data_IF_403454184746
#
_entry.id   IF_403454184746
#
_cell.length_a   1.000
_cell.length_b   1.000
_cell.length_c   1.000
_cell.angle_alpha   90.00
_cell.angle_beta   90.00
_cell.angle_gamma   90.00
#
_symmetry.space_group_name_H-M   'P 1'
#
loop_
_entity.id
_entity.type
_entity.pdbx_description
1 polymer ?
#
# COMPACT_ATOMS: atom_id res chain seq x y z
N UNK A 1 -23.37 -14.48 -31.55
CA UNK A 1 -23.85 -14.12 -30.40
C UNK A 1 -24.37 -12.95 -30.32
N UNK A 2 -25.80 -12.61 -29.67
CA UNK A 2 -26.01 -11.25 -29.53
C UNK A 2 -25.01 -10.72 -28.29
N UNK A 3 -24.62 -9.41 -29.26
CA UNK A 3 -24.04 -8.69 -28.01
C UNK A 3 -25.12 -7.30 -27.02
N UNK A 4 -25.34 -8.65 -25.65
CA UNK A 4 -26.35 -7.81 -24.53
C UNK A 4 -26.24 -5.92 -25.21
N UNK A 5 -27.32 -5.73 -24.73
CA UNK A 5 -27.39 -3.78 -24.96
C UNK A 5 -26.76 -3.27 -23.65
N UNK A 6 -25.92 -2.02 -23.91
CA UNK A 6 -25.48 -1.28 -22.50
C UNK A 6 -25.91 -1.75 -21.20
N UNK A 7 -27.53 -1.06 -21.92
CA UNK A 7 -28.26 -0.63 -20.36
C UNK A 7 -28.28 -1.92 -19.59
N UNK A 8 -28.70 -3.26 -20.68
CA UNK A 8 -28.52 -4.62 -19.33
C UNK A 8 -27.22 -5.42 -18.97
N UNK A 9 -26.39 -4.52 -19.85
CA UNK A 9 -24.93 -4.99 -19.30
C UNK A 9 -24.92 -4.34 -18.06
N UNK A 10 -24.87 -3.06 -17.91
CA UNK A 10 -24.83 -1.91 -16.65
C UNK A 10 -25.86 -2.71 -15.41
N UNK A 11 -27.18 -2.69 -15.77
CA UNK A 11 -27.87 -3.20 -14.63
C UNK A 11 -27.26 -4.56 -13.74
N UNK A 12 -26.78 -5.60 -14.96
CA UNK A 12 -26.22 -6.78 -14.41
C UNK A 12 -24.76 -6.55 -14.04
N UNK A 13 -24.15 -6.00 -14.27
CA UNK A 13 -22.93 -5.33 -13.62
C UNK A 13 -23.17 -4.80 -11.91
N UNK A 14 -23.96 -3.67 -12.34
CA UNK A 14 -24.73 -2.94 -10.92
C UNK A 14 -25.16 -4.18 -9.75
N UNK A 15 -26.08 -4.52 -10.46
CA UNK A 15 -26.68 -6.12 -9.87
C UNK A 15 -25.20 -7.05 -8.77
N UNK A 16 -24.27 -6.78 -9.26
CA UNK A 16 -23.28 -7.90 -9.25
C UNK A 16 -22.11 -7.15 -8.05
N UNK A 17 -22.28 -5.86 -8.39
CA UNK A 17 -20.81 -4.63 -7.50
C UNK A 17 -22.17 -4.96 -6.44
N UNK A 18 -23.25 -4.60 -6.11
CA UNK A 18 -23.90 -4.45 -4.87
C UNK A 18 -24.14 -5.88 -4.29
N UNK A 19 -24.26 -7.28 -5.03
CA UNK A 19 -23.94 -8.63 -4.26
C UNK A 19 -22.49 -8.44 -3.80
N UNK A 20 -21.52 -8.20 -4.46
CA UNK A 20 -20.12 -7.76 -4.18
C UNK A 20 -19.61 -7.03 -3.14
N UNK A 21 -20.79 -6.24 -2.49
CA UNK A 21 -20.51 -5.04 -1.33
C UNK A 21 -20.52 -5.83 -0.30
N UNK A 22 -21.53 -6.93 0.27
CA UNK A 22 -21.73 -7.95 1.12
C UNK A 22 -20.55 -8.68 1.58
N UNK A 23 -20.21 -8.47 2.65
CA UNK A 23 -18.74 -8.95 3.50
C UNK A 23 -18.26 -10.46 3.32
N UNK A 24 -19.46 -11.04 3.12
CA UNK A 24 -19.80 -12.57 2.72
C UNK A 24 -19.84 -13.10 1.11
N UNK A 25 -19.85 -12.37 0.46
CA UNK A 25 -19.52 -12.47 -1.11
C UNK A 25 -18.90 -13.58 -1.94
N UNK A 26 -19.19 -14.25 -2.36
CA UNK A 26 -18.41 -15.02 -3.62
C UNK A 26 -17.42 -14.07 -4.33
N UNK A 27 -16.15 -14.70 -4.35
CA UNK A 27 -14.96 -13.74 -5.15
C UNK A 27 -15.37 -14.18 -6.71
N UNK A 28 -15.88 -15.37 -7.17
CA UNK A 28 -15.97 -15.29 -7.90
C UNK A 28 -17.37 -14.68 -8.82
N UNK A 29 -18.25 -13.85 -7.96
CA UNK A 29 -19.37 -13.11 -8.32
C UNK A 29 -18.75 -11.57 -8.06
N UNK A 30 -17.60 -10.97 -7.59
CA UNK A 30 -16.73 -10.23 -7.74
C UNK A 30 -15.90 -10.10 -8.69
N UNK A 31 -15.47 -11.26 -9.24
CA UNK A 31 -14.33 -11.09 -10.17
C UNK A 31 -15.66 -11.06 -11.90
N UNK A 32 -16.53 -11.79 -11.88
CA UNK A 32 -17.81 -11.35 -12.73
C UNK A 32 -18.34 -10.08 -13.09
N UNK A 33 -18.26 -9.44 -11.59
CA UNK A 33 -18.98 -8.11 -12.02
C UNK A 33 -18.08 -6.82 -12.29
N UNK A 34 -16.76 -7.18 -11.73
CA UNK A 34 -15.17 -6.73 -12.21
C UNK A 34 -15.37 -6.68 -13.92
N UNK A 35 -15.60 -7.83 -14.28
CA UNK A 35 -15.48 -8.26 -15.64
C UNK A 35 -16.70 -7.43 -16.33
N UNK A 36 -17.72 -7.78 -16.18
CA UNK A 36 -18.97 -7.02 -16.57
C UNK A 36 -18.82 -4.80 -16.61
N UNK A 37 -18.21 -4.69 -15.29
CA UNK A 37 -17.97 -3.18 -15.60
C UNK A 37 -16.85 -2.71 -16.66
N UNK A 38 -15.74 -3.73 -16.68
CA UNK A 38 -14.91 -3.33 -17.80
C UNK A 38 -15.43 -3.74 -19.17
N UNK A 39 -16.50 -4.55 -19.72
CA UNK A 39 -17.12 -4.13 -20.65
C UNK A 39 -18.33 -3.55 -21.05
N UNK A 40 -18.82 -2.56 -19.55
CA UNK A 40 -19.56 -1.63 -19.95
C UNK A 40 -18.64 -0.46 -20.17
N UNK A 41 -17.70 -0.41 -19.76
CA UNK A 41 -16.57 1.22 -20.19
C UNK A 41 -16.22 0.58 -21.90
N UNK A 42 -16.10 -0.36 -22.31
CA UNK A 42 -15.63 -0.58 -23.31
C UNK A 42 -16.51 -0.44 -24.39
N UNK A 43 -17.71 -0.64 -24.34
CA UNK A 43 -19.16 -0.62 -24.77
C UNK A 43 -19.06 1.06 -24.81
N UNK A 44 -18.97 1.82 -23.81
CA UNK A 44 -19.45 3.45 -23.76
C UNK A 44 -18.30 3.99 -24.50
N UNK A 45 -17.06 3.69 -24.37
CA UNK A 45 -15.91 4.24 -25.20
C UNK A 45 -16.64 4.02 -26.95
N UNK A 46 -16.68 2.93 -26.99
CA UNK A 46 -17.33 2.48 -28.77
C UNK A 46 -18.33 3.24 -28.81
N UNK A 47 -18.90 3.55 -27.81
CA UNK A 47 -20.00 4.55 -28.40
C UNK A 47 -19.70 5.94 -28.31
N UNK A 48 -18.77 6.26 -28.23
CA UNK A 48 -18.38 8.00 -27.44
C UNK A 48 -19.56 8.47 -27.00
N UNK A 49 -20.03 7.70 -25.80
CA UNK A 49 -21.25 8.63 -24.86
C UNK A 49 -20.89 9.71 -24.39
N UNK A 50 -19.33 9.90 -23.54
CA UNK A 50 -19.10 11.36 -23.13
C UNK A 50 -17.75 11.26 -23.87
N UNK A 51 -17.74 12.35 -23.82
CA UNK A 51 -16.30 13.32 -24.18
C UNK A 51 -15.68 14.36 -23.06
N UNK A 52 -14.30 14.70 -22.78
CA UNK A 52 -13.64 15.55 -22.08
C UNK A 52 -14.42 16.96 -21.90
N UNK A 53 -15.02 17.29 -23.16
CA UNK A 53 -15.42 19.10 -23.23
C UNK A 53 -16.73 18.88 -22.86
N UNK A 54 -17.86 18.01 -22.86
CA UNK A 54 -19.05 17.92 -22.55
C UNK A 54 -19.39 18.88 -21.17
N UNK A 55 -20.11 19.18 -20.84
CA UNK A 55 -20.80 19.80 -19.82
C UNK A 55 -22.16 18.71 -19.35
N UNK A 56 -22.23 18.71 -18.10
CA UNK A 56 -23.65 17.97 -17.53
C UNK A 56 -25.05 18.21 -18.83
N UNK A 57 -25.15 19.31 -19.06
CA UNK A 57 -26.55 19.41 -19.77
C UNK A 57 -25.89 18.81 -21.34
N UNK A 58 -25.38 18.41 -21.76
CA UNK A 58 -24.92 17.95 -23.09
C UNK A 58 -25.10 16.51 -22.94
N UNK A 59 -25.23 15.65 -21.74
CA UNK A 59 -25.26 14.14 -21.42
C UNK A 59 -26.74 14.21 -21.40
N UNK A 60 -27.43 13.36 -22.08
CA UNK A 60 -28.72 13.05 -21.83
C UNK A 60 -28.89 12.33 -20.75
N UNK A 61 -30.32 12.23 -19.75
CA UNK A 61 -30.99 11.84 -18.34
C UNK A 61 -30.55 10.56 -18.61
N UNK A 62 -30.32 9.53 -19.50
CA UNK A 62 -30.60 8.09 -19.58
C UNK A 62 -28.88 7.16 -19.95
N UNK A 63 -27.85 8.56 -20.08
CA UNK A 63 -26.63 8.35 -20.14
C UNK A 63 -26.09 8.71 -18.71
N UNK A 64 -26.44 9.36 -18.02
CA UNK A 64 -26.16 9.63 -16.34
C UNK A 64 -25.42 8.57 -15.48
N UNK A 65 -25.92 7.84 -15.76
CA UNK A 65 -25.66 6.27 -14.94
C UNK A 65 -24.50 5.50 -15.51
N UNK A 66 -24.16 5.67 -16.60
CA UNK A 66 -22.98 5.30 -16.83
C UNK A 66 -21.46 5.59 -16.52
N UNK A 67 -21.75 7.24 -16.08
CA UNK A 67 -20.79 7.50 -15.46
C UNK A 67 -20.34 6.96 -13.88
N UNK A 68 -21.43 6.55 -13.35
CA UNK A 68 -20.97 5.29 -11.96
C UNK A 68 -20.37 4.17 -12.09
N UNK A 69 -20.10 3.68 -13.78
CA UNK A 69 -19.02 2.82 -14.13
C UNK A 69 -17.75 2.80 -13.28
N UNK A 70 -17.01 4.21 -13.70
CA UNK A 70 -15.34 4.65 -13.41
C UNK A 70 -15.70 4.67 -11.79
N UNK A 71 -17.11 4.80 -11.01
CA UNK A 71 -16.89 4.99 -9.33
C UNK A 71 -16.89 3.35 -8.80
N UNK A 72 -17.64 2.88 -9.52
CA UNK A 72 -17.52 1.15 -9.02
C UNK A 72 -16.39 0.25 -9.19
N UNK A 73 -15.31 0.45 -9.94
CA UNK A 73 -14.21 0.13 -10.38
C UNK A 73 -13.32 0.51 -9.50
N UNK A 74 -13.15 2.03 -9.46
CA UNK A 74 -12.52 2.43 -7.82
C UNK A 74 -12.84 1.96 -6.54
N UNK A 75 -13.94 1.60 -6.35
CA UNK A 75 -14.39 1.15 -5.10
C UNK A 75 -13.94 0.05 -5.02
N UNK A 76 -13.90 -1.25 -6.04
CA UNK A 76 -13.61 -2.62 -5.91
C UNK A 76 -12.10 -2.33 -5.86
N UNK A 77 -11.02 -1.68 -6.55
CA UNK A 77 -9.69 -1.54 -6.20
C UNK A 77 -9.39 -1.03 -5.05
N UNK A 78 -10.06 0.17 -4.49
CA UNK A 78 -9.84 -0.05 -3.18
C UNK A 78 -10.19 -0.98 -1.96
N UNK A 79 -11.15 -1.89 -2.45
CA UNK A 79 -11.53 -2.62 -1.65
C UNK A 79 -10.44 -3.77 -1.47
N UNK A 80 -9.92 -4.00 -2.48
CA UNK A 80 -8.72 -5.30 -3.06
C UNK A 80 -7.97 -4.78 -2.10
N UNK A 81 -7.15 -3.51 -1.93
CA UNK A 81 -6.14 -2.75 -1.50
C UNK A 81 -6.28 -2.91 0.20
N UNK A 82 -7.41 -3.32 0.73
CA UNK A 82 -7.62 -2.83 1.87
C UNK A 82 -7.50 -4.45 2.67
N UNK A 83 -7.90 -4.81 1.64
CA UNK A 83 -7.66 -6.42 1.95
C UNK A 83 -6.29 -7.11 2.06
N UNK A 84 -5.70 -6.52 0.77
CA UNK A 84 -3.78 -6.94 1.29
C UNK A 84 -3.21 -6.09 2.17
N UNK A 85 -3.24 -4.86 2.64
CA UNK A 85 -3.03 -4.66 3.71
C UNK A 85 -3.66 -5.26 4.79
N UNK A 86 -4.99 -5.54 4.86
CA UNK A 86 -5.01 -6.47 6.33
C UNK A 86 -4.42 -7.50 6.74
N UNK A 87 -4.19 -8.49 5.21
CA UNK A 87 -3.56 -9.51 5.11
C UNK A 87 -1.59 -9.34 5.53
N UNK A 88 -1.58 -8.17 5.15
CA UNK A 88 0.05 -7.88 5.26
C UNK A 88 0.14 -7.73 7.04
N UNK A 89 -0.83 -7.03 7.78
CA UNK A 89 -0.63 -6.79 8.98
C UNK A 89 -0.49 -7.55 10.23
N UNK A 90 -1.30 -8.91 9.39
CA UNK A 90 -1.90 -10.01 9.87
C UNK A 90 -0.58 -11.21 10.10
N UNK A 91 0.44 -10.45 9.14
CA UNK A 91 1.45 -11.64 8.66
C UNK A 91 2.37 -11.04 9.77
N UNK A 92 2.36 -9.54 10.01
CA UNK A 92 3.74 -8.81 10.61
C UNK A 92 3.23 -9.00 12.39
N UNK A 93 1.97 -8.84 12.64
CA UNK A 93 1.57 -9.48 14.08
C UNK A 93 2.01 -10.95 14.46
N UNK A 94 2.03 -11.55 13.63
CA UNK A 94 2.39 -12.85 13.74
C UNK A 94 3.88 -13.41 13.50
N UNK A 95 4.42 -12.43 13.22
CA UNK A 95 6.09 -12.43 13.04
C UNK A 95 6.55 -11.59 14.47
N UNK A 96 5.55 -10.41 15.00
CA UNK A 96 6.33 -9.65 16.43
C UNK A 96 6.23 -10.81 17.46
N UNK A 97 4.76 -11.79 17.43
CA UNK A 97 4.88 -12.29 18.84
C UNK A 97 5.19 -14.10 18.73
N UNK A 98 6.09 -14.12 17.44
CA UNK A 98 7.28 -14.73 17.21
C UNK A 98 8.65 -15.13 17.66
N UNK A 99 8.66 -12.89 17.64
CA UNK A 99 10.12 -12.58 17.93
C UNK A 99 9.93 -12.29 19.50
N UNK A 100 8.80 -11.66 20.27
CA UNK A 100 9.04 -11.76 21.23
C UNK A 100 9.18 -12.88 22.33
N UNK A 101 8.35 -14.45 21.59
CA UNK A 101 8.93 -16.13 21.79
C UNK A 101 9.92 -16.20 21.47
N UNK A 102 10.76 -15.60 21.02
CA UNK A 102 12.15 -16.43 20.33
C UNK A 102 13.24 -15.69 21.26
N UNK A 103 12.84 -14.88 21.91
CA UNK A 103 14.39 -14.09 22.41
C UNK A 103 14.59 -15.29 23.40
N UNK A 104 15.75 -15.70 23.70
CA UNK A 104 16.30 -16.74 24.38
C UNK A 104 16.51 -15.96 25.61
N UNK A 105 16.07 -16.60 26.98
CA UNK A 105 16.81 -16.22 28.33
C UNK A 105 17.67 -16.55 28.57
N UNK A 106 18.33 -15.93 28.57
CA UNK A 106 20.24 -16.55 29.38
C UNK A 106 19.83 -16.81 30.38
N UNK A 107 19.60 -17.54 31.28
CA UNK A 107 20.27 -18.00 32.41
C UNK A 107 20.57 -17.35 33.27
N UNK A 108 20.07 -17.25 34.40
CA UNK A 108 20.62 -17.05 35.61
C UNK A 108 19.09 -17.02 36.81
N UNK A 109 19.14 -17.93 37.55
CA UNK A 109 18.24 -18.40 38.76
C UNK A 109 17.78 -17.87 39.51
N UNK A 110 16.27 -17.70 39.05
CA UNK A 110 15.18 -18.00 40.70
C UNK A 110 13.66 -17.88 39.92
N UNK A 111 13.16 -19.16 40.61
CA UNK A 111 11.66 -19.30 40.63
C UNK A 111 11.15 -18.22 41.43
N UNK A 112 10.05 -17.39 40.84
CA UNK A 112 8.79 -17.10 41.37
C UNK A 112 7.42 -16.68 40.14
N UNK A 113 6.90 -17.67 40.39
CA UNK A 113 5.71 -17.73 39.71
C UNK A 113 4.79 -16.61 39.94
N UNK A 114 5.17 -15.54 39.40
CA UNK A 114 4.01 -14.36 39.28
C UNK A 114 2.45 -14.75 38.34
N UNK A 115 1.61 -15.21 38.58
CA UNK A 115 0.32 -15.52 37.99
C UNK A 115 -0.08 -14.17 37.72
N UNK A 116 0.84 -13.47 36.12
CA UNK A 116 0.35 -12.47 35.54
C UNK A 116 -0.92 -13.17 34.93
N UNK A 117 -1.95 -12.78 35.35
CA UNK A 117 -3.62 -13.09 34.53
C UNK A 117 -3.23 -12.02 33.58
N UNK A 118 -3.47 -13.00 32.02
CA UNK A 118 -3.54 -12.21 30.77
C UNK A 118 -5.24 -11.37 30.58
N UNK A 119 -4.77 -9.97 31.71
CA UNK A 119 -5.64 -8.90 31.18
C UNK A 119 -5.80 -8.28 29.78
N UNK A 120 -4.79 -8.03 29.43
CA UNK A 120 -4.17 -7.08 28.62
C UNK A 120 -4.95 -7.53 27.00
N UNK A 121 -5.97 -8.64 26.94
CA UNK A 121 -6.68 -8.91 25.74
C UNK A 121 -7.85 -7.75 25.70
N UNK A 122 -8.45 -7.13 26.80
CA UNK A 122 -9.79 -6.32 26.45
C UNK A 122 -8.88 -4.99 26.70
N UNK A 123 -7.72 -4.42 26.89
CA UNK A 123 -6.91 -2.85 26.84
C UNK A 123 -6.59 -3.00 25.05
N UNK A 124 -6.53 -3.60 24.45
CA UNK A 124 -6.02 -3.50 22.92
C UNK A 124 -7.75 -3.32 22.74
N UNK A 125 -8.49 -3.92 22.47
CA UNK A 125 -9.80 -3.54 21.64
C UNK A 125 -10.05 -2.12 22.34
N UNK A 126 -10.04 -1.65 23.71
CA UNK A 126 -10.55 -0.10 24.22
C UNK A 126 -9.30 1.00 23.60
N UNK A 127 -8.40 0.71 23.13
CA UNK A 127 -7.65 1.66 22.77
C UNK A 127 -7.97 1.81 20.95
N UNK A 128 -8.70 0.83 20.48
CA UNK A 128 -9.44 1.10 18.72
C UNK A 128 -10.84 2.09 19.06
N UNK A 129 -11.42 1.43 19.88
CA UNK A 129 -12.73 2.34 20.39
C UNK A 129 -12.76 3.50 21.15
N UNK A 130 -11.60 4.00 21.89
CA UNK A 130 -11.31 5.04 22.37
C UNK A 130 -10.65 6.21 21.51
N UNK A 131 -9.55 5.56 20.65
CA UNK A 131 -9.30 6.33 18.97
C UNK A 131 -10.64 6.57 18.31
N UNK A 132 -11.28 5.61 18.33
CA UNK A 132 -12.78 6.02 17.48
C UNK A 132 -13.67 6.99 17.99
N UNK A 133 -13.91 6.80 19.32
CA UNK A 133 -14.43 7.88 20.57
C UNK A 133 -14.08 9.35 20.50
N UNK A 134 -12.19 9.66 20.06
CA UNK A 134 -11.62 10.40 20.42
C UNK A 134 -11.55 11.37 18.76
N UNK A 135 -11.92 10.69 17.91
CA UNK A 135 -11.88 11.09 16.52
C UNK A 135 -13.48 11.42 16.52
N UNK A 136 -14.14 10.93 16.83
CA UNK A 136 -15.55 11.60 17.08
C UNK A 136 -15.87 12.42 17.61
N UNK A 137 -15.20 12.79 19.04
CA UNK A 137 -15.28 14.03 19.87
C UNK A 137 -14.56 15.08 19.34
N UNK A 138 -13.54 14.62 18.50
CA UNK A 138 -12.61 15.83 17.18
C UNK A 138 -13.42 16.38 16.35
N UNK A 139 -14.04 15.74 15.54
CA UNK A 139 -14.98 16.25 14.70
C UNK A 139 -16.41 16.85 15.32
N UNK A 140 -17.10 16.81 16.61
CA UNK A 140 -17.63 17.46 17.39
C UNK A 140 -17.51 18.60 17.84
N UNK A 141 -16.33 18.66 18.32
CA UNK A 141 -15.48 19.90 18.80
C UNK A 141 -15.17 20.76 17.50
N UNK A 142 -14.72 20.13 16.34
CA UNK A 142 -15.21 20.94 15.53
C UNK A 142 -16.02 21.73 14.40
N UNK A 143 -17.34 21.05 14.88
CA UNK A 143 -18.47 21.49 14.39
C UNK A 143 -18.94 23.20 14.95
N UNK A 144 -18.01 22.85 16.58
CA UNK A 144 -18.42 23.81 17.37
C UNK A 144 -17.94 24.98 17.40
N UNK A 145 -16.62 24.75 17.77
CA UNK A 145 -15.58 26.01 17.66
C UNK A 145 -15.32 26.78 15.91
N UNK A 146 -16.00 26.42 15.25
CA UNK A 146 -14.91 26.39 13.69
C UNK A 146 -13.84 26.19 13.31
N UNK A 147 -13.44 25.71 12.11
CA UNK A 147 -12.25 25.17 11.80
C UNK A 147 -10.99 25.35 12.18
N UNK A 148 -10.99 27.17 11.77
CA UNK A 148 -9.39 28.22 12.17
C UNK A 148 -9.26 28.30 12.73
N UNK A 149 -10.16 28.05 14.73
CA UNK A 149 -8.61 28.39 15.96
C UNK A 149 -8.30 27.03 16.02
N UNK A 150 -8.97 26.10 15.85
CA UNK A 150 -8.76 24.49 16.40
C UNK A 150 -7.34 24.04 15.40
N UNK A 151 -7.38 24.49 14.04
CA UNK A 151 -6.42 24.20 13.27
C UNK A 151 -4.67 24.70 13.23
N UNK A 152 -4.87 25.93 14.06
CA UNK A 152 -3.59 26.77 13.89
C UNK A 152 -3.01 26.22 15.31
N UNK A 153 -3.58 26.51 16.39
CA UNK A 153 -2.79 26.27 17.75
C UNK A 153 -2.48 24.83 17.58
N UNK A 154 -2.97 23.89 17.21
CA UNK A 154 -2.61 22.42 17.34
C UNK A 154 -1.43 21.89 15.88
N UNK A 155 -1.94 22.46 15.00
CA UNK A 155 -0.88 22.99 14.39
C UNK A 155 0.77 23.14 14.96
N UNK A 156 0.95 24.34 15.56
CA UNK A 156 1.98 25.23 15.98
C UNK A 156 2.44 24.47 17.12
N UNK A 157 1.42 23.73 17.52
CA UNK A 157 1.90 22.39 18.85
C UNK A 157 2.48 21.16 18.41
N UNK A 158 2.06 21.04 17.01
CA UNK A 158 3.01 19.63 16.43
C UNK A 158 4.07 19.83 15.93
N UNK A 159 4.09 20.99 15.16
CA UNK A 159 5.40 21.72 15.14
C UNK A 159 6.74 21.63 15.71
N UNK A 160 6.11 22.83 17.29
CA UNK A 160 6.87 22.51 18.74
C UNK A 160 7.33 21.25 18.68
N UNK A 161 6.65 20.26 18.60
CA UNK A 161 6.92 18.88 19.03
C UNK A 161 7.82 18.32 17.88
N UNK A 162 7.65 18.25 17.08
CA UNK A 162 8.32 17.78 16.18
C UNK A 162 9.77 18.57 15.76
N UNK A 163 9.74 19.33 15.93
CA UNK A 163 10.92 20.42 16.47
C UNK A 163 12.29 19.91 17.60
N UNK A 164 11.33 19.85 19.35
CA UNK A 164 12.09 19.29 19.87
C UNK A 164 12.51 17.81 19.78
N UNK A 165 11.33 17.15 19.14
CA UNK A 165 12.24 15.90 18.93
C UNK A 165 12.93 15.78 17.94
N UNK A 166 13.39 16.57 16.67
CA UNK A 166 14.49 16.41 15.89
C UNK A 166 15.59 17.04 16.44
N UNK A 167 15.46 18.47 17.22
CA UNK A 167 16.66 18.86 18.09
C UNK A 167 17.31 17.68 19.65
N UNK A 168 16.11 16.84 20.32
CA UNK A 168 16.75 16.24 20.86
C UNK A 168 17.79 14.85 20.53
N UNK A 169 16.90 14.51 19.34
CA UNK A 169 17.41 13.37 18.20
C UNK A 169 18.74 13.73 17.72
N UNK A 170 19.03 15.28 17.76
CA UNK A 170 20.54 15.78 16.98
C UNK A 170 21.62 15.66 18.13
N UNK A 171 21.00 16.13 19.21
CA UNK A 171 21.79 16.34 20.80
C UNK A 171 22.19 15.18 20.86
N UNK A 172 21.47 14.08 20.74
CA UNK A 172 21.90 12.56 20.96
C UNK A 172 22.84 11.74 20.23
N UNK A 173 22.99 12.33 18.58
CA UNK A 173 23.96 11.61 18.09
C UNK A 173 25.01 12.56 18.13
N UNK A 174 25.46 13.15 18.86
CA UNK A 174 26.83 13.89 19.07
C UNK A 174 27.11 12.96 20.61
N UNK A 175 26.49 12.11 21.21
CA UNK A 175 27.07 11.16 22.12
C UNK A 175 26.84 9.80 21.79
N UNK A 176 26.00 9.58 20.59
CA UNK A 176 25.70 7.94 20.48
C UNK A 176 27.22 7.54 19.80
N UNK A 177 27.26 6.79 20.22
CA UNK A 177 28.72 6.08 18.67
C UNK A 177 28.02 5.61 17.65
N UNK A 178 28.52 5.80 16.59
CA UNK A 178 28.61 5.39 15.42
C UNK A 178 28.38 4.13 15.45
N UNK A 179 27.04 3.12 15.44
CA UNK A 179 27.62 1.55 14.85
C UNK A 179 28.13 1.77 14.59
N UNK A 180 29.89 0.53 14.48
CA UNK A 180 30.61 0.04 13.73
C UNK A 180 29.76 -0.54 12.13
N UNK A 181 30.90 0.31 11.21
CA UNK A 181 30.13 -0.69 9.64
C UNK A 181 30.21 -2.22 10.17
N UNK A 182 29.20 -2.54 9.74
CA UNK A 182 28.84 -4.15 10.08
C UNK A 182 30.03 -4.97 8.98
N UNK A 183 31.32 -5.52 9.23
CA UNK A 183 32.05 -5.97 8.46
C UNK A 183 31.48 -7.54 7.87
N UNK A 184 31.44 -6.96 6.90
CA UNK A 184 31.30 -8.61 6.24
C UNK A 184 32.01 -9.98 5.90
N UNK A 185 32.80 -9.37 6.77
CA UNK A 185 34.25 -10.29 6.62
C UNK A 185 34.36 -11.35 7.77
N UNK A 186 33.57 -12.59 7.66
CA UNK A 186 33.66 -13.80 7.95
C UNK A 186 32.42 -14.26 7.54
N UNK A 187 33.13 -15.90 7.12
CA UNK A 187 32.20 -17.07 6.53
C UNK A 187 31.51 -16.92 4.79
N UNK A 188 32.38 -17.28 4.00
CA UNK A 188 31.91 -17.67 2.78
C UNK A 188 32.58 -18.72 2.57
N UNK A 189 32.28 -19.70 2.46
CA UNK A 189 32.42 -21.01 2.08
C UNK A 189 32.68 -20.91 0.39
N UNK A 190 33.60 -21.07 -0.34
CA UNK A 190 33.96 -21.20 -1.62
C UNK A 190 33.28 -21.70 -2.23
N UNK A 191 31.85 -20.95 -2.86
CA UNK A 191 30.89 -21.53 -3.51
C UNK A 191 31.39 -20.45 -5.35
N UNK A 192 32.48 -21.34 -6.40
CA UNK A 192 32.81 -20.58 -7.35
C UNK A 192 30.91 -20.39 -8.12
N UNK A 193 30.65 -19.38 -7.70
CA UNK A 193 29.45 -18.60 -8.78
C UNK A 193 30.47 -18.40 -9.81
N UNK A 194 30.39 -18.60 -11.35
CA UNK A 194 30.59 -17.72 -12.56
C UNK A 194 29.58 -16.89 -12.38
N UNK A 195 29.96 -15.73 -12.33
CA UNK A 195 29.42 -14.53 -12.29
C UNK A 195 29.61 -14.20 -13.53
N UNK A 196 28.61 -13.54 -14.50
CA UNK A 196 28.56 -13.08 -15.65
C UNK A 196 29.45 -11.65 -15.68
N UNK A 197 30.71 -11.46 -16.22
CA UNK A 197 31.03 -9.92 -16.50
C UNK A 197 30.12 -8.94 -16.27
N UNK A 198 30.03 -8.66 -15.25
CA UNK A 198 29.04 -7.25 -15.53
C UNK A 198 29.78 -5.87 -16.19
N UNK A 199 28.72 -6.05 -16.83
CA UNK A 199 28.70 -4.84 -18.64
C UNK A 199 28.18 -4.26 -17.85
N UNK A 200 28.95 -2.97 -18.03
CA UNK A 200 28.53 -1.14 -17.60
C UNK A 200 28.22 -0.62 -19.13
N UNK A 201 27.17 -0.01 -19.14
CA UNK A 201 26.78 1.07 -20.15
C UNK A 201 25.35 1.32 -20.20
N UNK A 202 25.10 1.42 -21.44
CA UNK A 202 23.14 2.37 -20.97
C UNK A 202 22.29 0.67 -21.68
N UNK A 203 21.05 0.76 -20.64
CA UNK A 203 20.61 -0.52 -20.39
C UNK A 203 20.08 -1.31 -21.54
N UNK A 204 19.89 -0.54 -22.93
CA UNK A 204 20.17 -1.44 -24.44
C UNK A 204 21.39 -2.24 -24.69
N UNK A 205 22.27 -2.21 -23.98
CA UNK A 205 23.81 -2.99 -23.70
C UNK A 205 23.72 -3.86 -22.66
N UNK A 206 23.09 -3.77 -21.60
CA UNK A 206 23.64 -4.51 -20.47
C UNK A 206 22.45 -5.33 -20.33
N UNK A 207 20.91 -5.22 -20.72
CA UNK A 207 20.32 -6.16 -21.32
C UNK A 207 20.00 -7.01 -22.21
N UNK A 208 20.66 -5.70 -23.53
CA UNK A 208 20.98 -6.34 -24.70
C UNK A 208 21.50 -7.38 -25.07
N UNK A 209 21.25 -8.01 -26.17
CA UNK A 209 22.14 -9.50 -26.65
C UNK A 209 23.22 -8.97 -27.57
N UNK A 210 24.46 -9.55 -26.98
CA UNK A 210 25.71 -9.27 -27.48
C UNK A 210 25.90 -10.19 -28.76
N UNK A 211 25.29 -10.11 -29.77
CA UNK A 211 25.17 -11.34 -30.69
C UNK A 211 26.18 -10.50 -31.86
N UNK A 212 25.97 -9.39 -32.56
CA UNK A 212 26.83 -8.57 -33.33
C UNK A 212 27.79 -7.99 -32.74
N UNK A 213 28.93 -8.01 -34.15
CA UNK A 213 30.08 -7.33 -33.63
C UNK A 213 30.38 -5.83 -33.04
N UNK A 214 29.32 -5.20 -34.06
CA UNK A 214 28.61 -3.39 -33.43
C UNK A 214 28.33 -3.68 -32.03
N UNK A 215 27.65 -4.07 -31.48
CA UNK A 215 27.44 -4.31 -30.09
C UNK A 215 28.71 -4.89 -29.11
N UNK A 216 29.15 -6.02 -29.35
CA UNK A 216 30.94 -5.96 -28.71
C UNK A 216 31.40 -4.92 -28.55
N UNK A 217 31.38 -4.05 -29.76
CA UNK A 217 32.88 -3.18 -29.55
C UNK A 217 32.22 -1.72 -29.04
N UNK A 218 30.80 -1.67 -28.78
CA UNK A 218 30.25 -0.57 -28.15
C UNK A 218 29.81 -0.58 -26.65
N UNK A 219 29.63 -2.26 -26.29
CA UNK A 219 29.83 -2.42 -25.15
C UNK A 219 31.35 -2.39 -24.48
N UNK A 220 32.56 -2.58 -25.05
CA UNK A 220 33.82 -2.33 -24.89
C UNK A 220 33.72 -0.92 -24.22
N UNK A 221 33.53 0.00 -25.07
CA UNK A 221 33.77 1.58 -24.39
C UNK A 221 33.76 1.92 -23.37
N UNK A 222 32.28 1.15 -22.99
CA UNK A 222 31.94 1.45 -21.36
C UNK A 222 32.41 0.57 -20.18
N UNK A 223 33.59 -0.38 -20.82
CA UNK A 223 34.25 -1.11 -19.41
C UNK A 223 35.46 -0.08 -18.67
N UNK A 224 35.20 -0.71 -17.48
CA UNK A 224 36.14 0.21 -16.54
C UNK A 224 37.72 0.04 -17.03
N UNK A 225 38.07 -1.51 -17.80
CA UNK A 225 39.14 -1.33 -18.52
C UNK A 225 39.71 -1.17 -19.79
N UNK A 226 38.32 -0.33 -20.54
CA UNK A 226 38.57 0.48 -21.57
C UNK A 226 39.00 2.08 -21.30
N UNK A 227 40.28 2.22 -21.19
CA UNK A 227 41.27 3.50 -20.98
C UNK A 227 42.24 3.60 -21.79
#
# INVERSE_FOLDING_TARGET
MEEMPLSALFEQARKLHLKASDSRADQDVVKEGCEMLHKCEDMVGKLGLFSSNETKEDISTNNLKYLLIARFKRQKAAESRLLEIKERKERLGRSTKAATLSTPVGSGEEEEEEDITDDDSEEERDAIDLMDNRVSAIKEQQLKNGEDEFSRDALDDRIKKAETWHRDAAARVLYSRPAQPVTCASVSQGHEHKHQPIIFGPASIVNGGLSSEIERMIAQVFQPSHR
#
